data_IF_424476344569
#
_entry.id   IF_424476344569
#
_cell.length_a   1.000
_cell.length_b   1.000
_cell.length_c   1.000
_cell.angle_alpha   90.00
_cell.angle_beta   90.00
_cell.angle_gamma   90.00
#
_symmetry.space_group_name_H-M   'P 1'
#
loop_
_entity.id
_entity.type
_entity.pdbx_description
1 polymer ?
#
# COMPACT_ATOMS: atom_id res chain seq x y z
N UNK A 1 30.41 12.98 -40.58
CA UNK A 1 29.59 11.68 -40.61
C UNK A 1 29.46 10.51 -39.96
N UNK A 2 28.48 10.54 -39.84
CA UNK A 2 27.71 9.13 -38.78
C UNK A 2 28.56 8.45 -38.03
N UNK A 3 28.23 8.99 -36.48
CA UNK A 3 27.93 8.65 -35.38
C UNK A 3 27.22 7.13 -35.78
N UNK A 4 27.54 5.63 -34.77
CA UNK A 4 27.05 4.33 -34.75
C UNK A 4 27.15 3.94 -34.15
N UNK A 5 26.45 4.84 -32.05
CA UNK A 5 26.98 4.27 -31.29
C UNK A 5 25.55 3.42 -31.15
N UNK A 6 25.47 1.82 -31.54
CA UNK A 6 24.40 1.17 -31.07
C UNK A 6 23.90 1.26 -30.08
N UNK A 7 23.24 1.54 -30.00
CA UNK A 7 21.74 1.15 -28.07
C UNK A 7 21.89 -0.11 -28.90
N UNK A 8 22.39 -0.87 -27.53
CA UNK A 8 21.95 -2.72 -27.47
C UNK A 8 20.33 -2.27 -27.23
N UNK A 9 19.42 -2.86 -28.20
CA UNK A 9 18.13 -3.20 -28.23
C UNK A 9 18.46 -4.29 -27.19
N UNK A 10 17.75 -4.51 -25.90
CA UNK A 10 17.79 -6.16 -25.79
C UNK A 10 16.25 -6.65 -26.25
N UNK A 11 17.06 -8.10 -26.77
CA UNK A 11 15.82 -8.42 -27.72
C UNK A 11 14.52 -8.38 -26.69
N UNK A 12 13.17 -8.20 -26.94
CA UNK A 12 12.51 -8.46 -26.13
C UNK A 12 12.22 -10.14 -26.47
N UNK A 13 11.97 -10.65 -25.37
CA UNK A 13 11.41 -12.23 -25.45
C UNK A 13 10.39 -12.24 -26.31
N UNK A 14 10.78 -13.39 -27.35
CA UNK A 14 9.71 -13.18 -29.00
C UNK A 14 8.69 -14.32 -28.33
N UNK A 15 7.88 -14.42 -27.15
CA UNK A 15 6.86 -15.11 -26.66
C UNK A 15 6.06 -14.70 -25.91
N UNK A 16 5.44 -13.66 -25.99
CA UNK A 16 4.28 -12.92 -25.15
C UNK A 16 3.42 -14.06 -24.81
N UNK A 17 3.81 -15.14 -23.86
CA UNK A 17 2.78 -16.30 -23.43
C UNK A 17 1.62 -15.52 -23.13
N UNK A 18 0.10 -15.64 -23.79
CA UNK A 18 -0.89 -15.38 -23.64
C UNK A 18 -1.35 -16.32 -22.08
N UNK A 19 -1.23 -15.53 -21.05
CA UNK A 19 -1.92 -16.43 -19.56
C UNK A 19 -3.28 -17.17 -19.64
N UNK A 20 -3.46 -18.32 -19.32
CA UNK A 20 -5.25 -18.63 -19.38
C UNK A 20 -5.35 -17.74 -17.74
N UNK A 21 -6.70 -17.40 -18.36
CA UNK A 21 -7.73 -16.21 -17.35
C UNK A 21 -7.23 -16.59 -15.10
N UNK A 22 -6.86 -18.24 -14.98
CA UNK A 22 -6.89 -18.60 -13.78
C UNK A 22 -4.65 -18.26 -13.72
N UNK A 23 -4.03 -18.26 -14.39
CA UNK A 23 -2.86 -17.48 -14.51
C UNK A 23 -2.56 -16.16 -14.41
N UNK A 24 -3.34 -15.74 -14.97
CA UNK A 24 -3.07 -14.11 -14.81
C UNK A 24 -3.92 -14.15 -13.63
N UNK A 25 -4.57 -14.42 -13.24
CA UNK A 25 -5.41 -14.06 -11.96
C UNK A 25 -4.23 -14.19 -10.66
N UNK A 26 -3.82 -15.52 -10.54
CA UNK A 26 -2.45 -15.83 -9.83
C UNK A 26 -1.41 -14.78 -9.58
N UNK A 27 -1.07 -14.37 -11.05
CA UNK A 27 -0.08 -13.74 -11.23
C UNK A 27 -0.49 -12.18 -10.49
N UNK A 28 -1.33 -11.65 -10.86
CA UNK A 28 -2.02 -10.41 -10.00
C UNK A 28 -1.96 -10.53 -8.69
N UNK A 29 -2.58 -11.54 -7.99
CA UNK A 29 -2.24 -11.40 -6.65
C UNK A 29 -0.82 -11.86 -6.22
N UNK A 30 -0.28 -12.66 -6.84
CA UNK A 30 1.46 -12.60 -6.31
C UNK A 30 2.04 -11.26 -6.04
N UNK A 31 1.94 -10.35 -6.92
CA UNK A 31 1.90 -8.98 -7.77
C UNK A 31 1.26 -8.07 -6.29
N UNK A 32 0.26 -8.03 -5.77
CA UNK A 32 -0.54 -7.20 -5.08
C UNK A 32 -0.07 -8.08 -3.72
N UNK A 33 0.86 -9.30 -3.47
CA UNK A 33 1.26 -9.75 -2.32
C UNK A 33 2.71 -9.11 -1.82
N UNK A 34 3.24 -9.23 -3.23
CA UNK A 34 4.73 -8.61 -3.45
C UNK A 34 4.47 -7.20 -2.59
N UNK A 35 3.69 -6.20 -3.14
CA UNK A 35 3.65 -4.89 -2.56
C UNK A 35 3.30 -4.49 -1.36
N UNK A 36 2.58 -5.80 -0.76
CA UNK A 36 2.28 -5.59 0.58
C UNK A 36 3.37 -5.87 1.43
N UNK A 37 4.02 -7.28 1.04
CA UNK A 37 4.85 -7.24 1.70
C UNK A 37 6.29 -6.31 1.54
N UNK A 38 6.52 -5.42 0.20
CA UNK A 38 7.02 -4.39 0.17
C UNK A 38 6.90 -3.49 1.50
N UNK A 39 5.74 -3.00 1.31
CA UNK A 39 4.67 -1.73 2.57
C UNK A 39 5.76 -2.00 3.76
N UNK A 40 4.94 -3.66 4.51
CA UNK A 40 5.50 -4.38 5.91
C UNK A 40 7.16 -3.99 5.70
N UNK A 41 7.65 -4.07 4.66
CA UNK A 41 9.38 -3.95 4.96
C UNK A 41 9.79 -2.73 5.51
N UNK A 42 9.10 -1.48 4.07
CA UNK A 42 9.41 -0.09 4.36
C UNK A 42 9.03 0.05 5.88
N UNK A 43 7.91 -0.40 6.51
CA UNK A 43 7.08 0.66 7.60
C UNK A 43 7.94 -0.07 8.83
N UNK A 44 8.55 -1.41 8.65
CA UNK A 44 9.60 -1.42 9.61
C UNK A 44 10.92 -1.59 9.81
N UNK A 45 11.08 -0.72 8.80
CA UNK A 45 12.59 -0.13 8.45
C UNK A 45 12.44 1.35 8.71
N UNK A 46 11.41 1.81 8.62
CA UNK A 46 11.13 3.06 8.98
C UNK A 46 11.00 3.40 10.66
N UNK A 47 10.13 2.47 11.30
CA UNK A 47 10.10 2.22 12.78
C UNK A 47 11.48 1.80 13.09
N UNK A 48 12.33 1.01 12.49
CA UNK A 48 13.45 0.48 13.08
C UNK A 48 14.97 2.08 13.07
N UNK A 49 14.97 2.49 12.14
CA UNK A 49 16.00 3.20 11.41
C UNK A 49 15.67 4.83 12.20
N UNK A 50 14.43 5.34 12.02
CA UNK A 50 13.64 6.54 12.02
C UNK A 50 12.89 5.96 13.39
N UNK A 51 12.92 5.97 14.22
CA UNK A 51 11.75 5.44 15.58
C UNK A 51 10.94 7.11 15.43
N UNK A 52 11.48 8.27 15.61
CA UNK A 52 11.00 9.37 16.41
C UNK A 52 9.95 9.75 15.35
N UNK A 53 10.29 9.82 13.97
CA UNK A 53 9.32 9.73 12.76
C UNK A 53 7.99 9.12 12.77
N UNK A 54 8.43 7.81 12.81
CA UNK A 54 7.22 6.84 13.02
C UNK A 54 6.41 7.22 13.90
N UNK A 55 7.20 7.18 15.39
CA UNK A 55 6.23 7.35 16.49
C UNK A 55 5.36 8.62 16.42
N UNK A 56 5.98 9.58 15.48
CA UNK A 56 4.82 10.79 15.29
C UNK A 56 4.06 10.78 14.28
N UNK A 57 3.95 10.47 13.60
CA UNK A 57 3.03 10.08 12.26
C UNK A 57 2.25 9.09 12.94
N UNK A 58 2.80 7.97 14.18
CA UNK A 58 1.82 7.13 14.56
C UNK A 58 0.64 7.51 15.84
N UNK A 59 1.30 8.55 16.22
CA UNK A 59 0.75 9.53 17.02
C UNK A 59 -0.48 10.50 16.77
N UNK A 60 0.09 11.36 15.45
CA UNK A 60 -1.24 11.61 15.02
C UNK A 60 -2.28 10.82 14.43
N UNK A 61 -2.42 9.50 14.04
CA UNK A 61 -3.12 8.70 13.23
C UNK A 61 -4.27 7.91 14.96
N UNK A 62 -3.04 7.73 15.91
CA UNK A 62 -3.76 7.00 17.30
C UNK A 62 -4.84 8.67 17.81
N UNK A 63 -4.47 9.96 17.67
CA UNK A 63 -5.22 10.79 18.23
C UNK A 63 -6.82 10.59 17.09
N UNK A 64 -6.52 10.58 15.69
CA UNK A 64 -7.10 10.61 15.12
C UNK A 64 -8.81 9.61 14.86
N UNK A 65 -7.76 8.41 15.48
CA UNK A 65 -8.13 7.00 15.50
C UNK A 65 -9.52 7.29 17.16
N UNK A 66 -8.63 8.07 18.06
CA UNK A 66 -9.06 8.24 19.38
C UNK A 66 -10.58 9.43 18.61
N UNK A 67 -10.46 9.94 18.24
CA UNK A 67 -11.56 11.46 17.92
C UNK A 67 -12.82 10.62 17.56
N UNK A 68 -12.35 9.87 16.40
CA UNK A 68 -13.08 8.84 15.76
C UNK A 68 -13.83 7.52 16.23
N UNK A 69 -13.33 7.21 17.51
CA UNK A 69 -13.82 6.05 18.04
C UNK A 69 -14.67 6.55 18.83
N UNK A 70 -15.16 7.58 19.35
CA UNK A 70 -16.28 8.61 20.10
C UNK A 70 -17.47 8.82 19.61
N UNK A 71 -17.26 8.58 17.65
CA UNK A 71 -18.52 8.92 16.95
C UNK A 71 -18.78 7.57 16.21
N UNK A 72 -19.86 7.88 15.23
CA UNK A 72 -21.34 6.71 15.19
C UNK A 72 -20.30 5.63 14.01
N UNK A 73 -18.83 6.37 13.25
CA UNK A 73 -18.22 5.49 12.63
C UNK A 73 -17.64 3.98 12.74
N UNK A 74 -17.96 3.86 14.85
CA UNK A 74 -17.31 2.30 14.89
C UNK A 74 -18.37 1.33 14.34
N UNK A 75 -17.37 0.35 14.33
CA UNK A 75 -18.03 -0.63 13.94
C UNK A 75 -19.16 -1.61 14.81
N UNK A 76 -19.02 -0.94 15.47
CA UNK A 76 -20.04 -2.10 16.42
C UNK A 76 -21.31 -2.13 16.37
N UNK A 77 -21.80 -1.16 14.89
CA UNK A 77 -23.12 -1.69 14.83
C UNK A 77 -23.41 -2.53 13.52
N UNK A 78 -22.17 -2.55 12.57
CA UNK A 78 -22.27 -3.64 11.78
C UNK A 78 -22.61 -2.75 10.32
N UNK A 79 -23.47 -2.03 10.36
CA UNK A 79 -23.95 -1.46 9.52
C UNK A 79 -23.23 -0.67 8.25
N UNK A 80 -22.04 -0.31 8.90
CA UNK A 80 -21.04 0.47 8.40
C UNK A 80 -19.74 0.18 8.17
N UNK A 81 -19.37 -1.29 8.09
CA UNK A 81 -18.10 -1.58 7.32
C UNK A 81 -16.91 -0.91 6.97
N UNK A 82 -15.86 -0.05 7.21
CA UNK A 82 -14.72 0.58 6.71
C UNK A 82 -14.86 1.88 7.03
N UNK A 83 -15.55 2.19 7.49
CA UNK A 83 -15.83 3.65 7.47
C UNK A 83 -14.82 4.59 8.35
N UNK A 84 -14.62 4.18 9.25
CA UNK A 84 -13.98 4.86 10.44
C UNK A 84 -12.40 4.30 9.62
N UNK A 85 -12.18 3.21 9.25
CA UNK A 85 -10.93 3.32 8.33
C UNK A 85 -10.68 3.95 7.70
N UNK A 86 -11.44 4.36 6.38
CA UNK A 86 -11.63 5.58 5.52
C UNK A 86 -11.20 6.99 6.13
N UNK A 87 -12.47 6.83 7.01
CA UNK A 87 -12.51 8.98 7.64
C UNK A 87 -10.77 8.83 8.09
N UNK A 88 -10.03 7.53 9.18
CA UNK A 88 -8.83 7.79 9.27
C UNK A 88 -7.38 7.91 8.18
N UNK A 89 -8.05 7.25 7.25
CA UNK A 89 -7.26 7.58 6.14
C UNK A 89 -7.36 9.01 4.96
N UNK A 90 -8.55 8.85 5.12
CA UNK A 90 -8.55 10.82 4.50
C UNK A 90 -7.98 11.48 5.42
N UNK A 91 -8.48 11.80 7.12
CA UNK A 91 -7.58 12.10 7.48
C UNK A 91 -6.04 12.58 7.40
N UNK A 92 -5.36 11.38 7.42
CA UNK A 92 -4.04 10.75 7.19
C UNK A 92 -3.26 11.36 6.01
N UNK A 93 -4.07 11.32 4.70
CA UNK A 93 -4.12 11.82 3.74
C UNK A 93 -3.83 13.11 3.02
N UNK A 94 -4.81 13.72 3.89
CA UNK A 94 -5.08 15.30 3.92
C UNK A 94 -3.44 16.06 4.10
N UNK A 95 -2.74 15.45 5.12
CA UNK A 95 -1.69 15.88 5.77
C UNK A 95 -0.71 15.53 4.33
N UNK A 96 -0.68 15.18 3.54
CA UNK A 96 0.38 15.25 2.02
C UNK A 96 0.37 15.71 1.66
N UNK A 97 -0.95 16.73 1.76
CA UNK A 97 -1.53 17.88 0.55
C UNK A 97 -0.63 19.28 0.93
N UNK A 98 0.10 20.15 -0.19
CA UNK A 98 1.14 20.85 0.20
C UNK A 98 0.16 21.98 0.41
N UNK A 99 -0.80 21.86 -0.31
CA UNK A 99 -1.78 23.38 0.31
C UNK A 99 -2.46 23.28 1.24
N UNK A 100 -2.86 22.10 2.02
CA UNK A 100 -3.41 21.95 3.14
C UNK A 100 -2.44 22.02 4.40
N UNK A 101 -1.04 21.98 4.08
CA UNK A 101 -0.31 22.06 5.17
C UNK A 101 0.68 23.24 4.82
N UNK A 102 -0.07 24.08 3.98
CA UNK A 102 0.41 25.83 3.34
C UNK A 102 -0.48 26.32 4.26
N UNK A 103 -2.06 26.04 4.52
CA UNK A 103 -2.88 26.61 5.03
C UNK A 103 -2.95 26.90 7.08
N UNK A 104 -2.41 25.25 6.97
CA UNK A 104 -1.67 25.36 8.62
C UNK A 104 -0.97 26.27 9.10
N UNK A 105 0.25 26.84 8.58
CA UNK A 105 1.27 27.26 8.41
C UNK A 105 1.20 28.87 8.21
N UNK A 106 -0.03 29.07 7.57
CA UNK A 106 -0.88 30.58 7.57
C UNK A 106 -1.36 30.51 8.74
N UNK A 107 -2.20 29.80 10.10
CA UNK A 107 -3.31 29.61 10.76
C UNK A 107 -4.89 30.14 9.92
N UNK A 108 -5.00 29.72 8.86
CA UNK A 108 -6.15 30.12 8.44
C UNK A 108 -7.66 28.46 8.37
N UNK A 109 -7.44 28.75 9.74
CA UNK A 109 -8.76 27.69 10.17
C UNK A 109 -9.60 27.48 9.40
N UNK A 110 -10.56 28.72 8.83
CA UNK A 110 -11.87 28.30 8.01
C UNK A 110 -11.53 27.56 7.06
N UNK A 111 -10.93 28.51 6.33
CA UNK A 111 -10.15 27.41 5.10
C UNK A 111 -9.69 26.49 4.98
N UNK A 112 -8.42 25.93 6.12
CA UNK A 112 -7.98 24.76 6.61
C UNK A 112 -9.17 23.58 6.37
N UNK A 113 -10.53 24.06 7.35
CA UNK A 113 -11.55 23.55 7.79
C UNK A 113 -12.33 22.71 6.64
N UNK A 114 -12.71 24.11 6.03
CA UNK A 114 -13.51 23.34 4.02
C UNK A 114 -12.87 22.68 3.62
N UNK A 115 -10.88 22.59 3.44
CA UNK A 115 -10.57 21.89 2.87
C UNK A 115 -10.35 20.69 3.53
N UNK A 116 -10.43 20.15 4.58
CA UNK A 116 -10.70 19.19 5.48
C UNK A 116 -11.69 18.58 4.92
N UNK A 117 -12.89 19.30 5.34
CA UNK A 117 -14.63 18.43 4.92
C UNK A 117 -14.48 17.97 3.43
N UNK A 118 -13.50 18.85 2.67
CA UNK A 118 -13.67 18.81 0.75
C UNK A 118 -12.33 16.67 0.88
N UNK A 119 -11.83 16.75 1.97
CA UNK A 119 -10.75 15.73 1.52
C UNK A 119 -11.27 14.64 2.74
N UNK A 120 -12.28 14.43 3.50
CA UNK A 120 -13.02 13.48 3.67
C UNK A 120 -14.04 13.11 2.76
N UNK A 121 -14.97 13.98 2.37
CA UNK A 121 -16.06 13.46 1.24
C UNK A 121 -15.92 14.78 0.10
N UNK A 122 -14.82 13.52 -0.81
CA UNK A 122 -14.38 14.50 -2.48
C UNK A 122 -16.07 14.04 -3.18
N UNK A 123 -16.68 15.06 -3.39
CA UNK A 123 -17.76 14.98 -3.99
C UNK A 123 -19.05 13.87 -4.05
N UNK A 124 -20.38 14.54 -4.01
CA UNK A 124 -21.40 13.93 -3.91
C UNK A 124 -22.10 12.57 -4.64
N UNK A 125 -21.59 12.71 -5.84
CA UNK A 125 -21.32 11.75 -6.84
C UNK A 125 -20.91 10.37 -6.34
N UNK A 126 -19.95 10.29 -5.88
CA UNK A 126 -18.50 8.93 -5.46
C UNK A 126 -19.06 8.35 -4.52
N UNK A 127 -20.15 8.83 -3.33
CA UNK A 127 -20.06 8.30 -1.97
C UNK A 127 -20.34 6.94 -1.80
N UNK A 128 -20.04 6.18 -1.61
CA UNK A 128 -20.15 4.80 -1.09
C UNK A 128 -19.98 4.56 0.10
N UNK A 129 -19.49 5.81 1.23
CA UNK A 129 -19.94 5.53 2.54
C UNK A 129 -19.73 7.28 2.65
N UNK A 130 -20.75 8.11 3.13
CA UNK A 130 -21.09 9.43 3.73
C UNK A 130 -20.29 9.29 5.55
N UNK A 131 -19.39 10.28 5.66
CA UNK A 131 -18.16 9.92 6.93
C UNK A 131 -19.17 11.27 7.48
N UNK A 132 -19.27 12.56 6.79
CA UNK A 132 -19.48 14.03 7.38
C UNK A 132 -20.58 14.18 8.25
N UNK A 133 -21.93 13.32 7.61
CA UNK A 133 -22.70 13.57 8.46
C UNK A 133 -22.98 12.70 9.96
N UNK A 134 -21.69 11.61 9.97
CA UNK A 134 -21.11 11.64 11.36
C UNK A 134 -20.30 11.67 11.90
N UNK A 135 -19.82 13.09 12.06
CA UNK A 135 -19.09 13.89 12.46
C UNK A 135 -20.10 15.65 13.06
N UNK A 136 -19.63 15.87 14.00
CA UNK A 136 -20.51 17.04 14.94
C UNK A 136 -19.34 17.93 14.62
N UNK A 137 -19.35 19.18 14.70
CA UNK A 137 -19.07 20.36 14.62
C UNK A 137 -17.65 20.40 15.82
N UNK A 138 -17.65 19.43 16.65
CA UNK A 138 -16.50 19.85 17.36
C UNK A 138 -15.85 18.67 17.10
N UNK A 139 -16.11 17.65 16.62
CA UNK A 139 -15.13 16.38 16.32
C UNK A 139 -14.66 17.00 15.17
N UNK A 140 -15.02 17.74 14.05
CA UNK A 140 -14.45 18.48 13.03
C UNK A 140 -13.30 19.58 13.17
N UNK A 141 -13.63 19.96 14.53
CA UNK A 141 -12.63 21.06 15.06
C UNK A 141 -11.31 20.54 15.76
N UNK A 142 -11.56 19.19 16.79
CA UNK A 142 -10.75 17.83 17.14
C UNK A 142 -9.83 17.58 16.04
N UNK A 143 -9.76 17.47 15.24
CA UNK A 143 -9.98 16.61 13.83
C UNK A 143 -8.69 17.94 13.39
N UNK A 144 -9.07 18.97 13.17
CA UNK A 144 -8.65 20.10 12.60
C UNK A 144 -7.56 20.72 13.74
N UNK A 145 -7.36 20.22 14.74
CA UNK A 145 -6.57 20.91 15.67
C UNK A 145 -5.46 19.54 15.39
N UNK A 146 -5.59 18.30 15.57
CA UNK A 146 -4.68 17.45 15.64
C UNK A 146 -3.91 17.31 14.14
N UNK A 147 -4.74 17.85 12.71
CA UNK A 147 -4.11 17.27 11.81
C UNK A 147 -3.07 19.00 11.45
N UNK A 148 -3.16 20.16 12.21
CA UNK A 148 -2.85 21.27 11.77
C UNK A 148 -1.51 20.99 12.75
N UNK A 149 -1.09 20.23 13.97
CA UNK A 149 -0.23 19.91 14.28
C UNK A 149 0.62 18.80 13.76
N UNK A 150 -0.33 17.84 13.28
CA UNK A 150 0.49 17.09 12.40
C UNK A 150 1.22 17.72 10.99
N UNK A 151 0.68 18.71 10.88
CA UNK A 151 1.28 18.90 9.29
C UNK A 151 2.89 19.62 9.74
N UNK A 152 3.18 19.96 10.91
CA UNK A 152 4.40 20.51 11.29
C UNK A 152 5.50 18.99 11.36
N UNK A 153 4.82 18.25 11.81
CA UNK A 153 5.55 17.09 11.75
C UNK A 153 5.85 16.59 10.30
N UNK A 154 4.73 16.16 9.49
CA UNK A 154 4.96 15.94 8.29
C UNK A 154 5.93 16.67 7.09
N UNK A 155 5.81 17.96 7.36
CA UNK A 155 6.89 19.10 6.65
C UNK A 155 8.03 18.13 7.31
N UNK A 156 8.30 18.01 8.12
CA UNK A 156 9.94 17.59 8.93
C UNK A 156 10.47 16.45 8.39
N UNK A 157 9.62 15.66 8.33
CA UNK A 157 9.57 14.26 7.33
C UNK A 157 9.94 14.05 6.25
N UNK A 158 9.57 14.91 5.55
CA UNK A 158 9.32 15.42 4.01
C UNK A 158 10.78 15.89 3.68
N UNK A 159 10.51 16.89 4.37
CA UNK A 159 12.46 17.70 4.28
C UNK A 159 13.59 16.29 4.35
N UNK A 160 13.50 15.58 5.19
CA UNK A 160 14.70 14.62 5.99
C UNK A 160 14.44 13.44 5.29
N UNK A 161 13.18 12.81 4.74
CA UNK A 161 13.42 11.69 4.06
C UNK A 161 12.63 11.45 3.30
N UNK A 162 12.88 10.63 2.43
CA UNK A 162 12.29 10.16 0.99
C UNK A 162 11.04 9.04 0.80
N UNK A 163 10.75 9.05 2.29
CA UNK A 163 9.51 7.32 2.74
C UNK A 163 7.96 7.96 1.86
N UNK A 164 8.10 9.17 2.44
CA UNK A 164 6.73 9.92 1.87
C UNK A 164 6.44 10.59 0.15
N UNK A 165 7.60 10.47 -0.58
CA UNK A 165 7.50 10.13 -1.97
C UNK A 165 7.53 8.99 -2.38
N UNK A 166 7.08 7.72 -1.68
CA UNK A 166 6.66 6.36 -1.97
C UNK A 166 5.18 5.97 -1.59
N UNK A 167 4.99 6.83 -0.19
CA UNK A 167 3.53 6.22 0.44
C UNK A 167 3.17 7.23 1.84
N UNK A 168 1.76 7.64 1.01
CA UNK A 168 1.35 8.40 2.15
C UNK A 168 1.43 8.24 3.82
N UNK A 169 1.07 9.17 4.39
CA UNK A 169 1.42 9.16 5.89
C UNK A 169 0.12 8.29 6.39
N UNK A 170 -1.08 7.44 5.52
CA UNK A 170 -1.75 6.58 6.67
C UNK A 170 -0.79 5.58 6.02
N UNK A 171 -0.11 4.95 4.82
CA UNK A 171 0.37 3.91 4.72
C UNK A 171 1.61 4.20 5.26
N UNK A 172 2.51 4.75 6.00
CA UNK A 172 3.39 4.80 6.28
C UNK A 172 3.37 4.71 8.22
N UNK A 173 2.15 4.95 8.66
CA UNK A 173 1.53 4.73 9.65
C UNK A 173 0.84 3.08 10.31
N UNK A 174 0.90 2.16 8.94
CA UNK A 174 -0.19 1.30 8.83
C UNK A 174 0.43 0.08 9.20
N UNK A 175 1.30 -0.10 10.78
CA UNK A 175 1.99 -1.38 10.88
C UNK A 175 1.18 -2.34 11.13
N UNK A 176 1.27 -3.51 10.39
CA UNK A 176 0.68 -4.78 10.91
C UNK A 176 1.28 -6.05 11.16
N UNK A 177 1.70 -6.43 12.35
CA UNK A 177 2.04 -7.77 12.83
C UNK A 177 2.12 -8.71 12.09
N UNK A 178 3.08 -9.26 11.71
CA UNK A 178 2.97 -11.13 10.79
C UNK A 178 2.38 -12.09 11.39
N UNK A 179 2.37 -12.03 12.88
CA UNK A 179 1.67 -12.67 13.11
C UNK A 179 -0.13 -12.75 12.88
N UNK A 180 -0.59 -11.21 12.63
CA UNK A 180 -2.03 -10.92 12.42
C UNK A 180 -1.97 -11.49 10.70
N UNK A 181 -1.22 -10.95 10.82
CA UNK A 181 -1.22 -11.33 8.29
C UNK A 181 -1.36 -13.03 8.44
N UNK A 182 -0.82 -13.39 9.40
CA UNK A 182 -0.52 -15.17 8.65
C UNK A 182 -1.50 -15.78 9.59
N UNK A 183 -1.92 -15.32 10.64
CA UNK A 183 -3.76 -16.08 10.90
C UNK A 183 -5.06 -15.39 10.24
N UNK A 184 -4.91 -14.09 9.72
CA UNK A 184 -5.73 -14.11 8.54
C UNK A 184 -5.74 -14.82 7.19
N UNK A 185 -4.26 -15.41 7.22
CA UNK A 185 -4.20 -16.56 5.90
C UNK A 185 -4.34 -17.35 6.11
N UNK A 186 -4.05 -18.39 7.44
CA UNK A 186 -4.60 -19.17 7.27
C UNK A 186 -5.69 -19.34 7.79
N UNK A 187 -6.43 -18.97 8.26
CA UNK A 187 -8.12 -18.60 8.77
C UNK A 187 -9.06 -19.11 7.58
N UNK A 188 -8.73 -17.68 6.57
CA UNK A 188 -8.90 -18.06 5.41
C UNK A 188 -8.48 -18.82 4.42
N UNK A 189 -7.58 -19.54 4.13
CA UNK A 189 -6.99 -20.49 3.32
C UNK A 189 -7.81 -21.96 3.78
N UNK A 190 -8.22 -22.02 5.05
CA UNK A 190 -8.76 -23.10 5.86
C UNK A 190 -10.10 -22.70 5.46
N UNK A 191 -10.95 -22.20 5.37
CA UNK A 191 -12.38 -21.50 5.08
C UNK A 191 -12.84 -21.31 6.42
N UNK A 192 -12.09 -20.67 7.46
CA UNK A 192 -12.38 -20.10 8.75
C UNK A 192 -13.10 -19.08 8.57
N UNK A 193 -12.45 -18.00 7.91
CA UNK A 193 -12.67 -16.66 7.63
C UNK A 193 -14.19 -16.76 6.69
N UNK A 194 -14.92 -15.89 6.89
CA UNK A 194 -16.34 -15.85 5.83
C UNK A 194 -15.59 -14.81 4.92
N UNK A 195 -15.31 -15.43 3.42
CA UNK A 195 -14.80 -14.82 2.24
C UNK A 195 -16.38 -14.34 1.26
N UNK A 196 -15.72 -12.83 1.06
CA UNK A 196 -16.45 -12.37 0.00
C UNK A 196 -17.41 -12.95 -0.97
N UNK A 197 -18.12 -12.76 -1.30
CA UNK A 197 -18.83 -13.80 -2.66
C UNK A 197 -18.14 -13.48 -3.91
N UNK A 198 -17.84 -12.50 -4.13
CA UNK A 198 -17.06 -12.43 -5.59
C UNK A 198 -15.42 -12.97 -5.39
N UNK A 199 -15.01 -13.11 -3.97
CA UNK A 199 -13.59 -13.62 -4.14
C UNK A 199 -13.54 -15.39 -3.54
N UNK A 200 -14.36 -15.84 -4.05
CA UNK A 200 -14.57 -17.05 -3.65
C UNK A 200 -14.23 -18.11 -5.09
N UNK A 201 -13.92 -17.35 -6.38
CA UNK A 201 -13.42 -17.80 -7.32
C UNK A 201 -11.76 -17.70 -7.41
N UNK A 202 -11.16 -17.01 -6.37
CA UNK A 202 -10.07 -16.98 -5.82
C UNK A 202 -9.28 -18.31 -5.35
N UNK A 203 -7.97 -18.53 -5.46
CA UNK A 203 -7.57 -19.62 -5.10
C UNK A 203 -7.80 -19.45 -3.30
N UNK A 204 -7.44 -20.22 -2.69
CA UNK A 204 -7.51 -20.17 -0.98
C UNK A 204 -6.31 -19.41 -0.21
N UNK A 205 -5.23 -19.66 -1.02
CA UNK A 205 -4.18 -18.64 -0.59
C UNK A 205 -3.92 -17.45 -1.01
N UNK A 206 -5.06 -16.82 -1.70
CA UNK A 206 -5.53 -15.41 -2.15
C UNK A 206 -6.26 -14.99 -1.60
N UNK A 207 -7.67 -15.44 -0.96
CA UNK A 207 -8.83 -15.04 0.29
C UNK A 207 -8.47 -14.36 1.14
N UNK A 208 -7.20 -13.81 1.46
CA UNK A 208 -7.41 -13.70 3.05
C UNK A 208 -7.42 -12.18 3.32
N UNK A 209 -7.19 -11.63 2.53
CA UNK A 209 -7.52 -9.93 2.50
C UNK A 209 -8.88 -9.77 1.76
N UNK A 210 -9.98 -10.62 1.35
CA UNK A 210 -11.21 -10.60 1.02
C UNK A 210 -12.10 -11.65 1.74
N UNK A 211 -12.14 -10.96 3.29
CA UNK A 211 -12.67 -11.61 4.36
C UNK A 211 -13.55 -10.69 4.88
N UNK A 212 -14.49 -10.75 5.52
CA UNK A 212 -15.17 -10.22 6.69
C UNK A 212 -14.44 -9.65 7.45
N UNK A 213 -13.77 -10.59 8.18
CA UNK A 213 -12.98 -10.90 9.17
C UNK A 213 -11.92 -9.65 9.25
N UNK A 214 -11.26 -9.77 8.02
CA UNK A 214 -9.69 -9.34 7.93
C UNK A 214 -10.35 -7.59 7.47
N UNK A 215 -12.10 -6.62 7.23
CA UNK A 215 -11.95 -5.66 7.19
C UNK A 215 -12.78 -5.13 8.53
N UNK A 216 -12.97 -5.95 9.66
CA UNK A 216 -13.54 -5.56 10.93
C UNK A 216 -12.00 -5.54 11.74
N UNK A 217 -11.43 -6.04 11.05
CA UNK A 217 -10.13 -5.77 12.21
C UNK A 217 -9.38 -4.47 12.01
N UNK A 218 -9.24 -3.34 12.87
CA UNK A 218 -8.59 -2.48 12.87
C UNK A 218 -7.59 -2.06 12.01
N UNK A 219 -6.18 -3.22 12.57
CA UNK A 219 -4.91 -3.25 12.05
C UNK A 219 -5.23 -3.71 11.18
N UNK A 220 -5.83 -4.48 10.52
CA UNK A 220 -5.96 -4.97 9.10
C UNK A 220 -7.11 -4.64 8.31
N UNK A 221 -7.70 -3.71 8.57
CA UNK A 221 -8.78 -3.05 7.81
C UNK A 221 -7.67 -1.83 6.93
N UNK A 222 -6.84 -1.06 7.70
CA UNK A 222 -5.70 -0.66 6.29
C UNK A 222 -5.16 -1.17 5.32
N UNK A 223 -5.30 -2.39 4.79
CA UNK A 223 -4.60 -3.27 4.08
C UNK A 223 -5.76 -3.42 2.93
N UNK A 224 -6.39 -4.54 3.66
CA UNK A 224 -7.78 -5.11 3.22
C UNK A 224 -9.06 -4.28 2.44
N UNK A 225 -9.33 -2.79 2.83
CA UNK A 225 -10.10 -1.88 2.75
C UNK A 225 -8.90 -0.92 2.41
N UNK A 226 -8.35 0.17 2.47
CA UNK A 226 -8.12 1.36 2.27
C UNK A 226 -6.45 0.59 1.22
N UNK A 227 -6.18 -0.02 0.86
CA UNK A 227 -5.05 -0.68 0.33
C UNK A 227 -3.79 0.40 0.73
N UNK A 228 -3.48 0.71 1.40
CA UNK A 228 -2.14 1.36 2.44
C UNK A 228 -1.36 0.66 1.97
N UNK A 229 -1.08 -0.02 1.28
CA UNK A 229 0.08 -1.16 0.78
C UNK A 229 0.56 -0.64 -0.73
N UNK A 230 -0.37 0.25 -1.28
CA UNK A 230 -0.25 0.66 -2.97
C UNK A 230 1.14 1.69 -2.92
N UNK A 231 1.95 1.77 -4.02
CA UNK A 231 3.16 2.73 -3.63
C UNK A 231 2.38 3.86 -4.83
N UNK A 232 2.87 4.94 -4.13
CA UNK A 232 2.86 5.95 -4.86
C UNK A 232 3.42 6.23 -5.94
N UNK A 233 2.69 6.85 -7.13
CA UNK A 233 3.44 6.79 -8.55
C UNK A 233 4.12 8.47 -8.19
N UNK A 234 5.65 8.23 -8.66
CA UNK A 234 6.05 9.22 -8.85
C UNK A 234 5.30 10.41 -10.28
N UNK A 235 5.41 11.88 -9.40
CA UNK A 235 4.38 12.47 -10.73
C UNK A 235 4.87 12.59 -11.96
N UNK A 236 4.53 12.37 -13.12
CA UNK A 236 4.92 12.63 -14.44
C UNK A 236 4.14 14.22 -14.57
N UNK A 237 4.96 14.56 -15.94
CA UNK A 237 4.47 15.75 -16.30
C UNK A 237 3.64 15.04 -17.65
N UNK A 238 3.32 13.67 -17.91
CA UNK A 238 2.06 13.38 -18.29
C UNK A 238 0.82 13.24 -17.71
N UNK A 239 -0.31 13.48 -18.22
CA UNK A 239 -1.04 13.73 -17.77
C UNK A 239 -2.52 12.77 -18.11
N UNK A 240 -3.29 12.08 -17.08
CA UNK A 240 -4.28 11.40 -17.33
C UNK A 240 -6.02 12.39 -17.02
N UNK A 241 -6.70 12.42 -18.05
CA UNK A 241 -7.78 13.09 -17.70
C UNK A 241 -9.34 12.30 -18.00
N UNK A 242 -10.15 12.54 -17.48
CA UNK A 242 -10.89 11.26 -17.89
C UNK A 242 -12.13 10.45 -16.29
N UNK A 243 -12.93 9.92 -16.34
CA UNK A 243 -13.48 8.78 -15.33
C UNK A 243 -14.36 10.51 -14.50
N UNK A 244 -13.55 11.16 -13.95
CA UNK A 244 -14.42 12.03 -12.98
C UNK A 244 -13.51 13.52 -12.91
N UNK A 245 -13.15 14.01 -14.09
CA UNK A 245 -12.68 15.15 -14.68
C UNK A 245 -13.70 15.48 -16.02
N UNK A 246 -13.89 16.61 -15.89
CA UNK A 246 -14.82 17.13 -17.12
C UNK A 246 -14.03 17.59 -17.45
N UNK A 247 -13.46 17.25 -19.42
CA UNK A 247 -12.81 17.43 -20.28
C UNK A 247 -13.66 17.94 -20.97
N UNK A 248 -12.93 19.28 -21.36
CA UNK A 248 -13.73 19.78 -22.71
C UNK A 248 -12.11 20.01 -23.30
N UNK A 249 -12.57 19.25 -24.74
CA UNK A 249 -11.38 20.31 -25.86
C UNK A 249 -11.82 20.76 -26.87
N UNK A 250 -11.78 22.31 -26.85
CA UNK A 250 -12.05 23.27 -28.06
C UNK A 250 -13.95 23.53 -27.80
N UNK A 251 -13.93 23.28 -26.02
CA UNK A 251 -15.10 23.72 -25.90
C UNK A 251 -16.77 22.26 -25.96
N UNK A 252 -16.25 21.52 -26.60
CA UNK A 252 -16.57 20.17 -26.32
C UNK A 252 -16.04 19.13 -25.77
N UNK A 253 -17.24 19.04 -24.60
CA UNK A 253 -17.24 18.16 -23.31
C UNK A 253 -17.36 16.54 -24.11
N UNK A 254 -15.76 15.65 -23.81
CA UNK A 254 -15.92 14.55 -24.14
C UNK A 254 -16.27 13.61 -22.80
N UNK A 255 -17.31 13.02 -22.85
CA UNK A 255 -18.24 12.30 -22.47
C UNK A 255 -17.28 10.57 -22.33
N UNK A 256 -17.20 10.23 -21.27
CA UNK A 256 -17.33 8.62 -21.48
C UNK A 256 -15.23 8.82 -21.83
N UNK A 257 -14.38 9.46 -22.41
CA UNK A 257 -13.31 8.95 -22.56
C UNK A 257 -12.44 9.60 -21.32
N UNK A 258 -11.29 8.75 -21.47
CA UNK A 258 -10.05 8.64 -20.80
C UNK A 258 -8.88 9.25 -21.69
N UNK A 259 -8.67 10.46 -21.45
CA UNK A 259 -7.13 11.03 -22.07
C UNK A 259 -5.99 11.22 -21.74
N UNK A 260 -4.88 10.72 -22.67
CA UNK A 260 -3.34 10.79 -21.64
C UNK A 260 -2.58 11.85 -23.00
N UNK A 261 -2.64 12.70 -21.93
CA UNK A 261 -1.84 14.86 -22.15
C UNK A 261 -0.36 14.01 -21.82
N UNK A 262 -0.15 14.24 -23.27
CA UNK A 262 2.04 14.32 -22.97
C UNK A 262 2.35 15.65 -23.83
N UNK A 263 2.85 16.14 -22.98
CA UNK A 263 3.18 17.31 -23.96
C UNK A 263 4.88 16.83 -24.15
N UNK A 264 4.57 18.18 -25.44
CA UNK A 264 5.06 18.22 -26.70
C UNK A 264 6.34 19.34 -26.47
N UNK A 265 6.47 20.29 -25.40
CA UNK A 265 7.36 21.13 -25.11
C UNK A 265 8.45 20.77 -23.83
N UNK A 266 8.35 19.63 -23.36
CA UNK A 266 8.95 19.21 -22.40
C UNK A 266 9.35 17.73 -22.61
N UNK A 267 10.60 17.01 -22.58
CA UNK A 267 10.54 15.74 -22.33
C UNK A 267 9.87 14.89 -21.31
N UNK A 268 8.84 14.07 -21.93
CA UNK A 268 8.19 12.92 -20.87
C UNK A 268 8.82 12.19 -19.53
N UNK A 269 8.03 12.69 -18.16
CA UNK A 269 8.86 12.06 -17.00
C UNK A 269 7.85 10.89 -16.93
N UNK A 270 8.64 9.89 -15.67
CA UNK A 270 8.22 8.50 -15.50
C UNK A 270 6.59 8.02 -16.15
N UNK A 271 6.90 8.17 -17.89
CA UNK A 271 6.25 7.75 -18.66
C UNK A 271 5.64 6.56 -18.31
N UNK A 272 6.09 5.53 -18.19
CA UNK A 272 5.58 3.68 -17.47
C UNK A 272 4.80 3.86 -16.04
N UNK A 273 5.03 4.88 -15.72
CA UNK A 273 4.26 5.30 -14.24
C UNK A 273 2.81 5.79 -14.97
N UNK A 274 2.82 7.11 -16.24
CA UNK A 274 2.02 7.56 -16.15
C UNK A 274 0.95 6.64 -17.44
N UNK A 275 1.30 5.68 -18.03
CA UNK A 275 0.33 4.48 -18.68
C UNK A 275 0.22 3.57 -17.18
N UNK A 276 0.24 3.09 -16.43
CA UNK A 276 -0.23 2.43 -15.29
C UNK A 276 -0.90 3.29 -14.74
N UNK A 277 -0.94 4.47 -14.74
CA UNK A 277 -1.88 5.44 -14.31
C UNK A 277 -3.28 5.14 -15.40
N UNK A 278 -3.04 5.07 -16.70
CA UNK A 278 -3.99 5.23 -17.27
C UNK A 278 -4.89 4.18 -17.59
N UNK A 279 -3.93 2.59 -17.12
CA UNK A 279 -4.42 1.34 -17.43
C UNK A 279 -5.68 1.75 -15.75
N UNK A 280 -5.15 1.98 -14.98
CA UNK A 280 -6.03 2.07 -13.64
C UNK A 280 -7.23 2.27 -13.66
N UNK A 281 -6.80 3.64 -14.15
CA UNK A 281 -8.07 4.77 -14.69
C UNK A 281 -9.38 4.32 -15.24
N UNK A 282 -8.18 3.47 -16.62
CA UNK A 282 -9.17 2.60 -17.41
C UNK A 282 -10.22 1.70 -16.87
N UNK A 283 -9.31 0.98 -15.83
CA UNK A 283 -10.44 -0.30 -15.48
C UNK A 283 -11.31 0.13 -13.93
N UNK A 284 -11.39 1.49 -13.64
CA UNK A 284 -11.57 2.26 -12.69
C UNK A 284 -13.04 2.28 -13.27
N UNK A 285 -13.18 3.46 -14.46
CA UNK A 285 -14.37 3.66 -15.65
C UNK A 285 -14.66 2.69 -15.52
N UNK A 286 -14.13 1.28 -16.06
CA UNK A 286 -15.49 0.06 -16.81
C UNK A 286 -15.70 -0.55 -15.36
N UNK A 287 -15.24 0.03 -14.18
CA UNK A 287 -15.95 -0.78 -12.45
C UNK A 287 -17.32 0.13 -12.52
N UNK A 288 -16.85 1.88 -13.04
CA UNK A 288 -17.87 2.72 -12.49
C UNK A 288 -19.37 2.66 -13.70
N UNK A 289 -18.90 2.14 -14.60
CA UNK A 289 -19.69 1.90 -16.02
C UNK A 289 -20.28 0.78 -15.67
N UNK A 290 -19.79 -0.30 -15.63
CA UNK A 290 -20.66 -1.87 -15.44
C UNK A 290 -20.45 -2.18 -14.13
N UNK A 291 -20.43 -1.23 -13.13
CA UNK A 291 -20.25 -2.37 -11.79
C UNK A 291 -19.57 -3.32 -11.16
N UNK A 292 -18.50 -3.60 -12.11
CA UNK A 292 -17.65 -4.67 -11.99
C UNK A 292 -16.85 -4.90 -13.11
N UNK A 293 -15.59 -4.98 -13.22
CA UNK A 293 -14.47 -4.92 -14.17
C UNK A 293 -14.70 -6.48 -14.87
N UNK A 294 -15.80 -7.79 -14.15
CA UNK A 294 -15.81 -9.00 -14.75
C UNK A 294 -16.57 -8.40 -15.89
N UNK A 295 -17.38 -7.64 -15.68
CA UNK A 295 -18.95 -8.16 -16.67
C UNK A 295 -17.93 -7.82 -18.05
N UNK A 296 -16.76 -6.69 -18.07
CA UNK A 296 -16.41 -6.20 -19.54
C UNK A 296 -14.99 -6.76 -19.89
N UNK A 297 -14.48 -7.91 -18.77
CA UNK A 297 -13.01 -8.03 -19.17
C UNK A 297 -13.40 -9.08 -20.25
N UNK A 298 -12.47 -8.90 -21.47
CA UNK A 298 -12.09 -9.53 -22.34
C UNK A 298 -10.34 -10.61 -22.16
N UNK A 299 -10.14 -11.57 -22.53
CA UNK A 299 -8.99 -12.27 -22.85
C UNK A 299 -7.83 -11.65 -23.75
N UNK A 300 -8.72 -10.74 -24.63
CA UNK A 300 -8.08 -9.89 -25.59
C UNK A 300 -7.45 -8.65 -25.09
N UNK A 301 -7.95 -7.87 -24.80
CA UNK A 301 -8.08 -6.93 -23.56
C UNK A 301 -6.59 -7.07 -22.52
N UNK A 302 -7.01 -8.16 -21.51
CA UNK A 302 -6.67 -8.61 -20.32
C UNK A 302 -4.96 -9.03 -20.71
N UNK A 303 -5.00 -9.41 -22.02
CA UNK A 303 -3.39 -10.19 -22.14
C UNK A 303 -2.56 -9.07 -23.22
N UNK A 304 -3.23 -7.80 -23.30
CA UNK A 304 -2.85 -7.32 -24.97
C UNK A 304 -1.35 -6.58 -23.91
N UNK A 305 -0.45 -6.41 -24.68
CA UNK A 305 0.62 -5.56 -24.62
C UNK A 305 0.49 -4.47 -23.68
N UNK A 306 -0.59 -3.61 -23.56
CA UNK A 306 -1.15 -2.49 -23.07
C UNK A 306 -1.18 -3.04 -21.52
N UNK A 307 -1.87 -3.98 -21.35
CA UNK A 307 -2.19 -4.32 -20.00
C UNK A 307 -0.82 -5.80 -19.16
N UNK A 308 -0.38 -5.99 -20.09
CA UNK A 308 0.89 -6.83 -19.66
C UNK A 308 2.35 -6.72 -19.30
N UNK A 309 2.61 -5.56 -20.24
CA UNK A 309 3.84 -4.86 -20.18
C UNK A 309 4.87 -4.60 -19.05
N UNK A 310 4.05 -4.01 -17.93
CA UNK A 310 4.90 -3.93 -16.65
C UNK A 310 5.08 -4.64 -15.60
N UNK A 311 4.96 -6.51 -16.29
CA UNK A 311 5.50 -7.18 -15.64
C UNK A 311 7.17 -7.33 -15.81
N UNK A 312 7.55 -6.37 -15.30
CA UNK A 312 9.20 -6.42 -15.53
C UNK A 312 9.52 -5.61 -13.89
N UNK A 313 8.61 -6.23 -12.83
CA UNK A 313 8.94 -5.75 -11.12
C UNK A 313 10.29 -6.88 -10.96
N UNK A 314 11.11 -6.39 -10.26
CA UNK A 314 11.47 -7.61 -9.80
C UNK A 314 10.63 -7.82 -8.20
N UNK A 315 10.35 -9.13 -8.61
CA UNK A 315 9.02 -9.70 -7.52
C UNK A 315 9.93 -9.80 -6.16
N UNK A 316 9.25 -9.73 -4.95
CA UNK A 316 9.41 -10.18 -3.88
C UNK A 316 9.42 -11.84 -3.89
N UNK A 317 8.38 -11.93 -4.33
CA UNK A 317 7.68 -12.96 -4.11
C UNK A 317 7.40 -13.42 -5.60
N UNK A 318 7.62 -15.19 -5.82
CA UNK A 318 7.63 -15.68 -7.36
C UNK A 318 6.16 -16.17 -7.38
N UNK A 319 5.68 -16.65 -6.41
CA UNK A 319 4.71 -17.74 -6.70
C UNK A 319 3.73 -17.84 -5.26
N UNK A 320 2.52 -18.32 -5.33
CA UNK A 320 1.82 -18.67 -4.05
C UNK A 320 1.98 -19.27 -2.89
N UNK A 321 2.96 -20.29 -3.02
CA UNK A 321 3.23 -20.81 -1.77
C UNK A 321 4.17 -20.13 -1.19
N UNK A 322 5.05 -19.03 -1.30
CA UNK A 322 6.06 -18.27 -0.73
C UNK A 322 5.12 -17.60 0.28
N UNK A 323 3.73 -17.16 0.24
CA UNK A 323 3.17 -16.32 1.60
C UNK A 323 3.52 -16.62 2.54
N UNK A 324 2.77 -17.80 3.25
CA UNK A 324 3.16 -18.22 4.70
C UNK A 324 4.59 -18.18 4.95
N UNK A 325 5.85 -18.08 4.10
CA UNK A 325 7.12 -18.80 4.61
C UNK A 325 7.13 -16.88 4.89
N UNK A 326 6.50 -16.38 4.14
CA UNK A 326 7.00 -14.66 4.15
C UNK A 326 6.49 -13.94 5.10
N UNK A 327 5.20 -14.20 5.95
CA UNK A 327 4.36 -13.94 6.55
C UNK A 327 5.22 -14.23 8.03
N UNK A 328 5.64 -15.27 8.12
CA UNK A 328 6.30 -16.11 9.21
C UNK A 328 7.62 -15.47 9.66
N UNK A 329 8.55 -14.91 8.37
CA UNK A 329 9.68 -14.17 8.60
C UNK A 329 9.52 -13.00 9.26
N UNK A 330 8.26 -12.23 8.60
CA UNK A 330 7.88 -10.94 9.41
C UNK A 330 7.54 -11.28 10.60
N UNK A 331 6.65 -12.41 11.51
CA UNK A 331 6.51 -12.35 12.92
C UNK A 331 7.76 -12.73 13.31
N UNK A 332 8.74 -13.43 12.96
CA UNK A 332 9.68 -13.53 13.83
C UNK A 332 10.46 -12.09 13.78
N UNK A 333 11.14 -11.30 12.69
CA UNK A 333 11.11 -10.04 12.51
C UNK A 333 10.14 -8.97 13.57
N UNK A 334 8.91 -9.29 13.81
CA UNK A 334 8.25 -8.06 15.26
C UNK A 334 8.79 -8.91 16.67
N UNK A 335 9.26 -10.71 16.94
CA UNK A 335 9.59 -10.86 17.90
C UNK A 335 10.16 -10.45 18.28
N UNK A 336 11.53 -10.50 17.57
CA UNK A 336 12.74 -10.28 17.65
C UNK A 336 13.35 -8.48 17.62
N UNK A 337 11.69 -7.68 17.39
CA UNK A 337 12.23 -5.98 17.08
C UNK A 337 10.98 -5.73 17.62
N UNK A 338 10.22 -5.76 18.86
CA UNK A 338 9.58 -5.48 19.49
C UNK A 338 8.83 -4.28 19.31
N UNK A 339 7.96 -3.55 18.74
CA UNK A 339 7.22 -2.25 18.04
C UNK A 339 6.51 -1.87 19.37
N UNK A 340 6.32 -2.32 20.61
CA UNK A 340 5.79 -2.24 22.02
C UNK A 340 7.54 -2.21 22.84
N UNK A 341 6.93 -1.23 23.49
CA UNK A 341 8.62 -1.09 24.63
C UNK A 341 8.73 -2.21 25.16
N UNK A 342 9.24 -2.82 24.82
CA UNK A 342 9.73 -4.52 25.69
C UNK A 342 11.11 -4.72 24.94
N UNK A 343 12.06 -5.64 25.65
CA UNK A 343 13.20 -6.21 25.09
C UNK A 343 12.59 -7.07 23.80
N UNK A 344 13.26 -7.35 22.88
CA UNK A 344 13.09 -8.07 21.68
C UNK A 344 13.44 -9.68 22.47
N UNK A 345 13.02 -10.70 22.19
CA UNK A 345 13.19 -12.07 21.93
C UNK A 345 14.45 -12.56 21.37
N UNK A 346 15.24 -13.54 21.93
CA UNK A 346 16.35 -13.88 21.34
C UNK A 346 16.29 -14.65 19.57
N UNK A 347 16.77 -14.84 18.76
CA UNK A 347 16.06 -15.50 17.66
C UNK A 347 15.78 -17.14 17.75
N UNK A 348 16.64 -17.88 18.76
CA UNK A 348 16.08 -19.27 19.68
C UNK A 348 14.26 -19.00 20.03
N UNK A 349 14.44 -17.97 21.13
CA UNK A 349 13.39 -17.88 22.16
C UNK A 349 12.35 -17.67 20.87
N UNK A 350 12.26 -17.19 19.83
CA UNK A 350 11.48 -16.54 19.09
C UNK A 350 10.83 -17.28 18.20
N UNK A 351 12.19 -18.35 17.52
CA UNK A 351 11.47 -19.64 16.78
C UNK A 351 10.45 -20.70 17.45
N UNK A 352 10.84 -20.39 19.12
CA UNK A 352 10.06 -21.80 19.90
C UNK A 352 8.89 -21.15 20.03
N UNK A 353 8.84 -19.78 20.11
CA UNK A 353 7.48 -19.11 20.64
C UNK A 353 6.37 -19.06 18.85
N UNK A 354 7.06 -18.82 17.98
CA UNK A 354 6.21 -19.05 17.20
C UNK A 354 5.74 -20.67 17.06
N UNK A 355 6.95 -21.54 16.72
CA UNK A 355 6.36 -23.14 17.09
C UNK A 355 5.31 -23.33 17.68
N UNK A 356 5.76 -22.56 19.16
CA UNK A 356 4.38 -23.21 19.93
C UNK A 356 2.66 -22.62 19.66
N UNK A 357 2.98 -21.08 19.37
CA UNK A 357 1.53 -20.69 19.09
C UNK A 357 1.24 -20.76 18.19
N UNK A 358 1.71 -21.35 16.85
CA UNK A 358 1.12 -22.09 15.45
C UNK A 358 0.73 -23.27 16.04
N UNK A 359 1.25 -23.70 16.37
CA UNK A 359 0.84 -25.45 16.79
C UNK A 359 -0.42 -25.45 17.31
N UNK A 360 -0.70 -24.49 18.44
CA UNK A 360 -1.83 -24.12 18.69
C UNK A 360 -3.31 -23.13 18.33
N UNK A 361 -2.58 -22.42 17.47
CA UNK A 361 -3.58 -22.01 16.19
C UNK A 361 -3.77 -22.82 15.65
N UNK A 362 -2.85 -23.82 14.82
CA UNK A 362 -3.81 -24.81 13.88
C UNK A 362 -4.86 -25.60 14.52
N UNK A 363 -4.37 -26.21 15.91
CA UNK A 363 -4.98 -27.31 16.98
C UNK A 363 -6.37 -26.91 17.07
N UNK A 364 -6.62 -25.23 16.79
CA UNK A 364 -7.56 -25.02 17.20
C UNK A 364 -8.57 -24.68 15.70
N UNK A 365 -7.71 -24.07 14.60
CA UNK A 365 -8.40 -24.35 13.13
C UNK A 365 -9.08 -25.51 12.77
N UNK A 366 -9.07 -26.90 13.72
CA UNK A 366 -9.11 -27.94 13.57
C UNK A 366 -9.00 -29.05 12.12
N UNK A 367 -7.68 -28.79 11.40
CA UNK A 367 -6.91 -28.87 10.55
C UNK A 367 -6.44 -30.66 10.89
N UNK A 368 -7.11 -31.60 10.28
CA UNK A 368 -6.76 -32.99 9.93
C UNK A 368 -5.13 -33.16 9.05
N UNK A 369 -4.09 -32.93 10.26
CA UNK A 369 -2.86 -33.51 10.10
C UNK A 369 -1.92 -33.92 8.81
N UNK A 370 -2.66 -33.47 7.63
CA UNK A 370 -1.55 -34.01 6.68
C UNK A 370 -0.29 -33.11 5.89
N UNK A 371 -0.60 -31.92 6.25
CA UNK A 371 0.44 -31.35 5.34
C UNK A 371 1.63 -30.83 6.82
N UNK A 372 3.02 -31.31 6.69
CA UNK A 372 4.43 -30.88 7.66
C UNK A 372 3.82 -29.52 7.69
N UNK A 373 3.58 -29.04 8.83
CA UNK A 373 3.64 -27.68 8.98
C UNK A 373 4.13 -26.86 8.85
N UNK A 374 5.66 -27.12 9.58
CA UNK A 374 6.35 -25.99 9.59
C UNK A 374 7.85 -26.67 9.66
N UNK A 375 8.95 -25.78 8.92
CA UNK A 375 10.10 -27.03 8.90
C UNK A 375 11.32 -25.55 9.33
N UNK A 376 11.98 -26.31 10.80
CA UNK A 376 12.53 -24.98 11.50
C UNK A 376 13.85 -24.07 10.66
N UNK A 377 14.28 -25.35 9.57
CA UNK A 377 15.29 -24.89 8.85
C UNK A 377 14.64 -23.02 7.99
N UNK A 378 13.21 -23.35 7.74
CA UNK A 378 13.14 -22.57 6.49
C UNK A 378 12.56 -21.36 7.16
N UNK A 379 11.81 -21.22 8.75
CA UNK A 379 11.78 -19.58 9.49
C UNK A 379 13.09 -18.91 9.63
N UNK A 380 14.20 -19.51 9.99
CA UNK A 380 15.32 -18.58 10.12
C UNK A 380 15.91 -18.30 8.73
N UNK A 381 15.95 -18.89 7.60
CA UNK A 381 15.71 -18.52 6.12
C UNK A 381 14.96 -17.40 5.91
N UNK A 382 13.74 -17.50 6.13
CA UNK A 382 12.89 -16.04 5.89
C UNK A 382 13.31 -15.11 6.90
N UNK A 383 13.23 -15.42 8.22
CA UNK A 383 13.70 -14.26 8.89
C UNK A 383 15.04 -13.39 8.39
N UNK A 384 16.07 -14.03 8.21
CA UNK A 384 17.39 -13.63 7.21
C UNK A 384 17.21 -12.78 6.27
N UNK A 385 16.45 -13.49 5.56
CA UNK A 385 15.48 -12.67 4.18
C UNK A 385 14.98 -10.96 4.46
N UNK A 386 13.67 -11.35 5.88
CA UNK A 386 13.77 -10.11 6.14
C UNK A 386 14.38 -9.25 6.77
N UNK A 387 15.17 -9.55 7.66
CA UNK A 387 16.30 -8.63 8.24
C UNK A 387 17.40 -8.30 7.21
N UNK A 388 17.34 -8.81 5.60
CA UNK A 388 18.42 -8.53 4.88
C UNK A 388 17.74 -6.78 4.76
N UNK A 389 16.41 -7.49 3.99
CA UNK A 389 15.41 -6.34 3.54
C UNK A 389 15.38 -5.09 4.56
N UNK A 390 14.79 -5.50 5.81
CA UNK A 390 14.56 -4.59 6.86
C UNK A 390 15.87 -3.74 7.57
N UNK A 391 16.66 -4.23 8.05
CA UNK A 391 17.68 -4.10 8.92
C UNK A 391 19.57 -3.89 7.95
N UNK A 392 19.56 -3.69 6.85
CA UNK A 392 20.74 -3.91 6.37
C UNK A 392 22.25 -3.66 7.27
N UNK A 393 23.17 -4.44 7.14
CA UNK A 393 24.66 -4.05 7.99
C UNK A 393 24.66 -2.87 7.32
N UNK A 394 25.09 -1.92 7.75
CA UNK A 394 26.59 -1.27 7.51
C UNK A 394 27.79 -1.98 7.46
N UNK A 395 27.98 -2.46 5.97
CA UNK A 395 28.98 -3.34 5.39
C UNK A 395 30.41 -2.25 5.19
N UNK A 396 31.02 -2.64 5.83
CA UNK A 396 32.39 -1.79 5.57
C UNK A 396 32.68 -1.71 4.38
N UNK A 397 32.78 -2.13 3.34
CA UNK A 397 32.86 -2.58 2.18
C UNK A 397 31.78 -2.87 1.25
N UNK A 398 31.16 -2.76 1.13
CA UNK A 398 30.11 -2.56 -0.13
C UNK A 398 29.76 -0.92 -0.71
N UNK A 399 30.04 0.00 -1.37
CA UNK A 399 29.79 1.44 -1.55
C UNK A 399 28.46 1.26 -1.26
N UNK A 400 27.92 2.51 -0.26
CA UNK A 400 26.89 2.93 0.35
C UNK A 400 25.31 2.82 -0.90
N UNK A 401 26.39 3.06 -1.85
CA UNK A 401 25.45 3.45 -3.05
C UNK A 401 24.30 2.03 -4.13
N UNK A 402 24.91 0.67 -3.98
CA UNK A 402 24.04 -0.22 -4.67
C UNK A 402 22.23 -0.15 -3.63
N UNK A 403 21.52 0.11 -4.39
CA UNK A 403 20.09 -0.06 -4.24
C UNK A 403 19.28 -1.58 -4.39
N UNK A 404 18.97 -1.77 -3.02
CA UNK A 404 18.50 -2.91 -2.50
C UNK A 404 17.29 -3.71 -3.56
N UNK A 405 16.86 -4.98 -3.17
CA UNK A 405 15.76 -5.63 -3.91
C UNK A 405 14.30 -5.07 -3.28
N UNK A 406 14.56 -4.25 -2.27
CA UNK A 406 13.27 -3.41 -1.83
C UNK A 406 12.92 -2.78 -2.32
N UNK A 407 14.84 -1.78 -2.04
CA UNK A 407 14.65 0.12 -3.21
C UNK A 407 14.34 -0.07 -4.06
N UNK A 408 15.24 -0.87 -5.00
CA UNK A 408 14.73 -1.17 -6.59
C UNK A 408 13.25 -1.15 -7.11
N UNK A 409 12.63 -2.14 -6.17
CA UNK A 409 11.19 -2.31 -5.86
C UNK A 409 10.83 -1.32 -5.90
N UNK A 410 10.70 -0.25 -5.13
CA UNK A 410 9.78 0.83 -4.66
C UNK A 410 10.54 2.00 -5.71
N UNK A 411 11.42 2.59 -6.04
CA UNK A 411 11.90 3.42 -6.32
C UNK A 411 12.43 3.77 -7.97
N UNK A 412 12.29 2.09 -8.55
CA UNK A 412 12.25 2.06 -9.97
C UNK A 412 13.54 2.37 -10.61
N UNK A 413 15.02 2.25 -9.18
CA UNK A 413 16.21 3.03 -10.06
C UNK A 413 17.29 2.98 -8.67
N UNK A 414 18.34 3.80 -8.15
CA UNK A 414 19.22 3.75 -7.70
C UNK A 414 18.99 4.38 -6.54
N UNK A 415 17.86 5.00 -6.12
CA UNK A 415 17.97 5.75 -4.72
C UNK A 415 17.72 4.66 -3.74
N UNK A 416 18.36 4.98 -2.53
CA UNK A 416 18.20 4.38 -1.68
C UNK A 416 17.07 4.97 -0.56
N UNK A 417 15.99 3.70 0.22
CA UNK A 417 14.80 4.48 0.94
C UNK A 417 15.74 4.97 2.61
N UNK A 418 15.59 6.19 2.95
CA UNK A 418 16.21 6.56 4.32
C UNK A 418 16.09 8.20 3.74
N UNK A 419 16.99 8.83 4.52
CA UNK A 419 17.44 10.35 4.49
C UNK A 419 17.63 10.93 2.92
N UNK A 420 17.15 11.81 2.70
CA UNK A 420 17.62 12.47 1.54
C UNK A 420 18.70 13.14 1.46
N UNK A 421 19.03 12.91 -0.09
CA UNK A 421 20.56 13.36 -0.26
C UNK A 421 20.26 14.70 -0.81
N UNK A 422 21.52 15.64 -0.22
CA UNK A 422 20.97 16.94 -0.32
C UNK A 422 20.63 18.00 -1.82
N UNK A 423 21.31 17.20 -3.09
CA UNK A 423 20.80 16.67 -4.26
C UNK A 423 19.73 16.62 -4.78
N UNK A 424 18.77 15.99 -3.53
CA UNK A 424 17.28 15.34 -3.87
C UNK A 424 15.85 16.13 -3.15
N UNK A 425 16.20 17.85 -2.87
CA UNK A 425 15.77 18.43 -2.24
C UNK A 425 14.65 18.77 -3.44
N UNK A 426 13.21 18.72 -3.13
CA UNK A 426 12.06 19.23 -4.38
C UNK A 426 12.33 20.07 -4.30
N UNK A 427 12.02 20.95 -5.74
CA UNK A 427 12.33 21.83 -5.96
C UNK A 427 11.14 22.34 -5.22
N UNK A 428 11.02 23.63 -4.79
CA UNK A 428 10.38 24.63 -4.00
C UNK A 428 8.94 25.12 -4.73
#
# INVERSE_FOLDING_TARGET
MNENVGVVHHPLPGNIRVLPRDKLVEHLQVQEFGQLLAHQYCVRRFFLHFPSAFYALRNIRMRVEAVLGETQLNNEYRLFVGRKSTAIARCMRALDSRQFRALAVAGKRREFRELLEREIEPFEDQIHSPILPFLSDDDLERLCEILADGCKEVNKIHDELNFLDFYDPFAMSSFVSGKLLLTHYLSAKHGIHSVRPWAEWLQPENRWRHTREAELDDAMASIAHELAFVIRRPASNVHVYGGDQRIAVDGVELKNHLILAVPIDKTPTNIDSALRHFRDALRQAFVDTHGCYANVSSPEFDNSLFMQNFNERTFLVNQTRQYRSRLSGLWMWDLVNPVAHGCGLAVSDALESIAKEAEAQLKQLALTHKEPLYDDSSYKNQYDLAVRQITPKLMKTTDPRQPRELDQYLTSGMAVLGRRSPAEAPDI
#
